data_IF_340690787789
#
_entry.id   IF_340690787789
#
_cell.length_a   1.000
_cell.length_b   1.000
_cell.length_c   1.000
_cell.angle_alpha   90.00
_cell.angle_beta   90.00
_cell.angle_gamma   90.00
#
_symmetry.space_group_name_H-M   'P 1'
#
loop_
_entity.id
_entity.type
_entity.pdbx_description
1 polymer ?
#
# COMPACT_ATOMS: atom_id res chain seq x y z
N UNK A 1 10.72 -6.84 -14.55
CA UNK A 1 9.08 -6.69 -14.67
C UNK A 1 7.91 -6.20 -13.39
N UNK A 2 7.49 -4.98 -13.69
CA UNK A 2 7.30 -4.14 -12.59
C UNK A 2 5.35 -4.36 -12.57
N UNK A 3 4.97 -4.33 -11.24
CA UNK A 3 3.37 -4.60 -10.81
C UNK A 3 3.08 -3.13 -10.19
N UNK A 4 1.62 -3.17 -10.29
CA UNK A 4 0.77 -2.61 -9.38
C UNK A 4 -0.50 -2.84 -9.17
N UNK A 5 -0.93 -2.67 -7.81
CA UNK A 5 -1.97 -3.51 -7.37
C UNK A 5 -2.81 -2.12 -7.24
N UNK A 6 -4.29 -2.36 -7.55
CA UNK A 6 -4.96 -1.51 -7.88
C UNK A 6 -6.64 -2.09 -6.93
N UNK A 7 -6.48 -1.30 -5.59
CA UNK A 7 -7.46 -1.16 -4.69
C UNK A 7 -8.41 -0.43 -4.65
N UNK A 8 -8.23 0.66 -4.35
CA UNK A 8 -8.77 1.86 -3.94
C UNK A 8 -9.45 3.04 -5.07
N UNK A 9 -11.04 2.92 -4.45
CA UNK A 9 -11.38 3.85 -5.81
C UNK A 9 -12.28 5.02 -5.14
N UNK A 10 -12.26 5.89 -6.40
CA UNK A 10 -12.30 7.04 -5.57
C UNK A 10 -14.08 7.77 -5.07
N UNK A 11 -15.35 6.85 -5.67
CA UNK A 11 -16.52 6.83 -5.66
C UNK A 11 -17.22 6.15 -4.26
N UNK A 12 -16.01 5.56 -3.43
CA UNK A 12 -16.42 4.52 -1.84
C UNK A 12 -15.79 4.67 -0.85
N UNK A 13 -15.62 4.54 0.24
CA UNK A 13 -14.68 4.74 1.29
C UNK A 13 -13.93 3.21 1.10
N UNK A 14 -13.03 3.26 0.82
CA UNK A 14 -11.91 2.05 0.11
C UNK A 14 -11.54 1.49 1.56
N UNK A 15 -11.21 2.20 2.53
CA UNK A 15 -10.67 1.59 3.78
C UNK A 15 -11.67 0.12 4.67
N UNK A 16 -13.06 0.31 3.70
CA UNK A 16 -13.52 -1.06 4.10
C UNK A 16 -13.92 -1.56 2.85
N UNK A 17 -12.99 -2.65 2.89
CA UNK A 17 -12.66 -3.50 1.50
C UNK A 17 -14.24 -3.78 0.42
N UNK A 18 -15.02 -4.12 1.60
CA UNK A 18 -16.60 -4.11 1.07
C UNK A 18 -17.36 -3.28 0.16
N UNK A 19 -16.95 -2.42 0.62
CA UNK A 19 -17.82 -1.22 -0.69
C UNK A 19 -16.86 -1.09 -2.01
N UNK A 20 -15.63 -1.69 -2.07
CA UNK A 20 -14.80 -1.62 -3.96
C UNK A 20 -16.25 -2.05 -4.81
N UNK A 21 -16.34 -1.16 -5.58
CA UNK A 21 -17.74 -1.34 -6.66
C UNK A 21 -17.16 -1.45 -7.84
N UNK A 22 -15.69 -1.25 -8.20
CA UNK A 22 -15.67 -1.75 -9.76
C UNK A 22 -16.10 -3.08 -10.31
N UNK A 23 -16.85 -2.85 -10.99
CA UNK A 23 -17.44 -3.89 -11.62
C UNK A 23 -17.05 -5.30 -12.35
N UNK A 24 -17.22 -6.71 -12.58
CA UNK A 24 -16.07 -7.95 -13.26
C UNK A 24 -17.77 -8.67 -12.95
N UNK A 25 -17.88 -8.34 -14.81
CA UNK A 25 -18.89 -9.76 -14.97
C UNK A 25 -18.42 -10.44 -16.15
N UNK A 26 -19.05 -12.20 -15.69
CA UNK A 26 -18.25 -13.10 -16.76
C UNK A 26 -19.26 -12.88 -18.13
N UNK A 27 -18.32 -12.66 -19.58
CA UNK A 27 -19.28 -12.98 -20.78
C UNK A 27 -18.38 -14.20 -21.40
N UNK A 28 -19.05 -15.50 -21.10
CA UNK A 28 -18.87 -16.37 -21.78
C UNK A 28 -16.80 -16.75 -21.25
N UNK A 29 -15.84 -16.81 -21.79
CA UNK A 29 -14.60 -17.36 -21.58
C UNK A 29 -13.94 -15.94 -21.15
N UNK A 30 -14.35 -15.09 -20.97
CA UNK A 30 -14.08 -13.92 -20.68
C UNK A 30 -15.08 -12.88 -19.26
N UNK A 31 -13.84 -12.22 -18.22
CA UNK A 31 -14.51 -11.39 -17.62
C UNK A 31 -14.60 -9.53 -18.46
N UNK A 32 -15.65 -8.85 -18.29
CA UNK A 32 -15.70 -7.50 -18.60
C UNK A 32 -15.74 -6.71 -17.26
N UNK A 33 -14.69 -5.68 -17.31
CA UNK A 33 -14.32 -4.68 -15.96
C UNK A 33 -15.20 -3.50 -16.38
N UNK A 34 -15.88 -2.73 -15.30
CA UNK A 34 -15.91 -1.02 -15.64
C UNK A 34 -15.92 -0.71 -14.38
N UNK A 35 -15.11 0.52 -14.14
CA UNK A 35 -14.78 1.28 -12.86
C UNK A 35 -13.72 1.93 -12.99
N UNK A 36 -13.15 2.93 -12.05
CA UNK A 36 -11.90 3.71 -11.74
C UNK A 36 -11.22 2.57 -10.24
N UNK A 37 -9.90 2.72 -10.73
CA UNK A 37 -9.03 2.80 -9.47
C UNK A 37 -8.52 4.22 -9.28
N UNK A 38 -8.08 4.35 -7.98
CA UNK A 38 -7.20 5.78 -7.85
C UNK A 38 -6.03 5.39 -6.96
N UNK A 39 -5.14 6.14 -6.05
CA UNK A 39 -3.95 6.46 -5.52
C UNK A 39 -3.28 5.03 -5.66
N UNK A 40 -3.24 4.45 -7.20
CA UNK A 40 -2.37 3.20 -7.51
C UNK A 40 -1.03 3.34 -7.76
N UNK A 41 -0.12 2.99 -6.74
CA UNK A 41 1.24 3.41 -6.66
C UNK A 41 1.79 2.18 -7.98
N UNK A 42 2.71 3.30 -8.72
CA UNK A 42 3.17 2.81 -9.69
C UNK A 42 2.47 2.44 -10.74
N UNK A 43 1.14 2.54 -10.78
CA UNK A 43 0.31 2.09 -12.09
C UNK A 43 0.91 3.26 -13.44
N UNK A 44 1.08 4.31 -13.34
CA UNK A 44 1.77 4.87 -14.20
C UNK A 44 2.96 4.93 -14.60
N UNK A 45 3.78 4.38 -13.93
CA UNK A 45 5.06 3.95 -14.41
C UNK A 45 5.29 3.35 -15.55
N UNK A 46 5.66 3.52 -16.74
CA UNK A 46 5.84 3.40 -17.85
C UNK A 46 6.16 1.74 -18.07
N UNK A 47 7.73 1.34 -16.76
CA UNK A 47 7.93 -0.09 -16.51
C UNK A 47 6.79 -1.10 -16.24
N UNK A 48 5.48 -0.60 -15.38
CA UNK A 48 4.91 -1.39 -15.41
C UNK A 48 4.22 -2.41 -16.20
N UNK A 49 4.15 -3.40 -15.62
CA UNK A 49 3.44 -4.35 -17.44
C UNK A 49 2.30 -5.13 -16.98
N UNK A 50 1.95 -5.38 -15.28
CA UNK A 50 1.15 -6.33 -14.74
C UNK A 50 0.42 -4.78 -13.56
N UNK A 51 -0.91 -5.56 -14.03
CA UNK A 51 -1.95 -5.09 -13.22
C UNK A 51 -2.63 -5.98 -12.68
N UNK A 52 -2.48 -5.89 -11.08
CA UNK A 52 -3.37 -6.80 -9.96
C UNK A 52 -4.78 -6.03 -9.40
N UNK A 53 -5.78 -6.18 -9.88
CA UNK A 53 -7.13 -5.41 -9.71
C UNK A 53 -8.07 -6.25 -8.84
N UNK A 54 -8.45 -5.48 -7.37
CA UNK A 54 -9.57 -5.82 -6.57
C UNK A 54 -10.54 -5.76 -7.44
N UNK A 55 -11.74 -6.70 -8.01
CA UNK A 55 -12.89 -6.04 -8.62
C UNK A 55 -14.14 -6.67 -7.67
N UNK A 56 -15.33 -6.25 -8.20
CA UNK A 56 -16.45 -6.82 -7.76
C UNK A 56 -17.11 -7.56 -8.53
N UNK A 57 -17.14 -9.19 -8.23
CA UNK A 57 -17.58 -9.88 -8.84
C UNK A 57 -19.59 -10.21 -8.40
N UNK A 58 -20.20 -10.08 -9.09
CA UNK A 58 -21.67 -10.12 -8.80
C UNK A 58 -21.98 -11.79 -7.99
N UNK A 59 -22.40 -11.59 -6.84
CA UNK A 59 -22.99 -13.14 -6.29
C UNK A 59 -23.82 -12.94 -4.85
N UNK A 60 -24.55 -13.57 -4.09
CA UNK A 60 -25.32 -13.40 -3.20
C UNK A 60 -24.26 -13.81 -2.26
N UNK A 61 -23.66 -14.23 -1.81
CA UNK A 61 -22.69 -14.79 -0.86
C UNK A 61 -22.26 -13.46 0.16
N UNK A 62 -21.67 -13.78 1.32
CA UNK A 62 -21.42 -12.79 2.52
C UNK A 62 -20.41 -11.60 1.07
N UNK A 63 -20.30 -10.27 2.45
CA UNK A 63 -19.64 -8.81 1.65
C UNK A 63 -18.27 -9.24 1.54
N UNK A 64 -17.56 -10.40 2.46
CA UNK A 64 -16.32 -10.21 2.01
C UNK A 64 -15.91 -10.93 1.06
N UNK A 65 -16.80 -11.91 0.13
CA UNK A 65 -17.02 -13.07 -0.88
C UNK A 65 -17.40 -12.76 -1.45
N UNK A 66 -17.39 -11.32 -2.24
CA UNK A 66 -18.63 -10.66 -3.36
C UNK A 66 -17.08 -9.79 -3.96
N UNK A 67 -15.74 -10.46 -3.58
CA UNK A 67 -14.56 -9.55 -4.17
C UNK A 67 -13.84 -10.64 -5.13
N UNK A 68 -13.66 -10.49 -5.66
CA UNK A 68 -12.21 -11.49 -6.82
C UNK A 68 -10.86 -10.51 -7.33
N UNK A 69 -10.14 -11.38 -7.75
CA UNK A 69 -8.74 -10.35 -7.80
C UNK A 69 -8.31 -10.62 -9.43
N UNK A 70 -8.23 -10.34 -10.05
CA UNK A 70 -7.69 -10.04 -11.56
C UNK A 70 -6.38 -9.83 -12.03
N UNK A 71 -5.44 -10.79 -12.53
CA UNK A 71 -4.24 -10.06 -13.05
C UNK A 71 -4.38 -9.80 -14.78
N UNK A 72 -3.63 -8.67 -14.87
CA UNK A 72 -3.98 -8.24 -16.28
C UNK A 72 -2.79 -7.29 -16.84
N UNK A 73 -2.57 -7.55 -18.50
CA UNK A 73 -1.43 -6.79 -18.70
C UNK A 73 -1.54 -4.57 -18.38
N UNK A 74 -0.67 -4.40 -18.21
CA UNK A 74 -1.46 -2.81 -18.16
C UNK A 74 -1.55 -2.19 -19.28
N UNK A 75 -1.23 -2.43 -20.38
CA UNK A 75 -1.87 -2.22 -21.64
C UNK A 75 -3.10 -3.17 -22.29
N UNK A 76 -3.70 -3.64 -21.68
CA UNK A 76 -5.02 -4.21 -22.25
C UNK A 76 -6.08 -3.14 -22.29
N UNK A 77 -6.46 -3.08 -23.57
CA UNK A 77 -7.95 -2.41 -24.13
C UNK A 77 -8.92 -1.92 -23.62
N UNK A 78 -8.99 -1.05 -23.63
CA UNK A 78 -9.99 -0.33 -22.67
C UNK A 78 -9.44 0.58 -21.13
N UNK A 79 -8.38 0.36 -20.90
CA UNK A 79 -7.87 0.54 -19.37
C UNK A 79 -7.18 2.25 -20.26
N UNK A 80 -7.38 3.07 -19.56
CA UNK A 80 -6.94 4.63 -19.22
C UNK A 80 -6.50 4.93 -17.93
N UNK A 81 -5.52 5.55 -18.25
CA UNK A 81 -4.63 6.51 -17.23
C UNK A 81 -4.63 7.71 -17.11
N UNK A 82 -5.89 8.13 -16.12
CA UNK A 82 -6.30 9.43 -16.31
C UNK A 82 -5.63 10.97 -15.85
N UNK A 83 -4.69 10.47 -15.20
CA UNK A 83 -3.66 11.65 -14.04
C UNK A 83 -3.27 10.70 -12.99
N UNK A 84 -1.49 11.56 -13.02
CA UNK A 84 -1.09 11.04 -11.38
C UNK A 84 -1.90 12.10 -10.71
N UNK A 85 -1.36 11.54 -9.54
CA UNK A 85 -2.11 11.91 -8.22
C UNK A 85 -0.57 12.73 -7.40
N UNK A 86 -1.59 14.04 -7.16
CA UNK A 86 -0.63 14.49 -6.23
C UNK A 86 -0.55 14.65 -4.54
N UNK A 87 0.59 14.99 -3.78
CA UNK A 87 0.56 14.74 -2.48
C UNK A 87 1.40 15.87 -2.19
N UNK A 88 0.74 17.00 -1.68
CA UNK A 88 1.55 18.27 -1.56
C UNK A 88 2.30 19.18 -3.06
N UNK A 89 1.31 18.79 -4.29
CA UNK A 89 1.86 19.39 -4.90
C UNK A 89 3.03 18.43 -6.16
N UNK A 90 3.21 17.26 -5.42
CA UNK A 90 4.30 16.44 -6.33
C UNK A 90 3.65 15.17 -6.15
N UNK A 91 3.98 15.16 -7.77
CA UNK A 91 3.23 13.78 -8.04
C UNK A 91 4.55 12.14 -8.03
N UNK A 92 5.32 12.52 -7.71
CA UNK A 92 6.17 11.24 -7.36
C UNK A 92 6.93 10.12 -8.37
N UNK A 93 6.71 10.98 -9.83
CA UNK A 93 7.27 10.59 -11.02
C UNK A 93 8.35 9.84 -11.15
N UNK A 94 8.85 8.68 -11.60
CA UNK A 94 7.74 7.99 -12.29
C UNK A 94 7.04 7.16 -11.67
N UNK A 95 7.49 6.68 -10.75
CA UNK A 95 6.57 5.81 -10.37
C UNK A 95 5.32 6.02 -9.39
N UNK A 96 4.78 7.38 -9.19
CA UNK A 96 3.79 8.21 -8.26
C UNK A 96 2.50 7.18 -8.27
N UNK A 97 1.60 7.72 -8.18
CA UNK A 97 0.29 7.13 -7.92
C UNK A 97 -0.61 7.37 -8.59
N UNK A 98 -1.44 7.09 -9.58
CA UNK A 98 -2.37 7.12 -10.53
C UNK A 98 -4.17 6.85 -10.51
N UNK A 99 -4.79 7.92 -10.70
CA UNK A 99 -6.31 7.53 -11.02
C UNK A 99 -5.79 6.48 -12.55
N UNK A 100 -6.94 5.75 -12.42
CA UNK A 100 -7.07 4.65 -13.68
C UNK A 100 -8.41 4.17 -14.22
N UNK A 101 -8.75 4.29 -15.24
CA UNK A 101 -9.86 4.21 -15.64
C UNK A 101 -10.65 3.13 -16.64
N UNK A 102 -11.17 2.30 -16.27
CA UNK A 102 -11.50 0.57 -16.90
C UNK A 102 -13.01 1.18 -17.81
N UNK A 103 -13.26 0.94 -19.16
CA UNK A 103 -13.73 0.53 -19.85
C UNK A 103 -14.45 0.08 -21.24
N UNK A 104 -14.93 -1.44 -20.66
CA UNK A 104 -15.60 -2.83 -21.36
C UNK A 104 -13.63 -3.37 -21.47
N UNK A 105 -13.08 -3.20 -20.38
CA UNK A 105 -12.07 -3.94 -20.27
C UNK A 105 -12.72 -5.79 -20.43
N UNK A 106 -11.89 -6.40 -21.22
CA UNK A 106 -11.95 -7.49 -21.27
C UNK A 106 -10.68 -8.71 -20.98
N UNK A 107 -11.08 -9.28 -20.38
CA UNK A 107 -9.72 -10.53 -19.79
C UNK A 107 -9.88 -11.95 -19.94
N UNK A 108 -9.14 -12.74 -20.02
CA UNK A 108 -9.87 -14.17 -19.96
C UNK A 108 -10.30 -14.64 -18.38
N UNK A 109 -11.04 -15.91 -18.72
CA UNK A 109 -10.97 -16.38 -17.37
C UNK A 109 -10.06 -16.85 -16.88
N UNK A 110 -8.66 -17.38 -16.99
CA UNK A 110 -7.93 -17.88 -16.40
C UNK A 110 -6.93 -16.66 -15.92
N UNK A 111 -7.45 -15.08 -16.28
CA UNK A 111 -6.38 -14.29 -15.36
C UNK A 111 -7.00 -14.00 -14.02
N UNK A 112 -8.33 -14.50 -13.61
CA UNK A 112 -8.84 -14.68 -11.87
C UNK A 112 -7.89 -15.35 -10.98
N UNK A 113 -7.39 -14.96 -10.24
CA UNK A 113 -6.33 -15.75 -8.93
C UNK A 113 -7.53 -16.39 -7.98
N UNK A 114 -7.20 -17.68 -7.76
CA UNK A 114 -7.71 -18.41 -6.64
C UNK A 114 -9.12 -19.30 -7.19
N UNK A 115 -9.87 -17.80 -7.70
CA UNK A 115 -11.24 -18.44 -7.73
C UNK A 115 -12.35 -17.16 -7.19
N UNK A 116 -13.58 -16.98 -7.73
CA UNK A 116 -14.65 -15.63 -7.52
C UNK A 116 -14.42 -15.84 -5.90
N UNK A 117 -15.15 -14.26 -5.29
CA UNK A 117 -14.76 -14.11 -4.31
C UNK A 117 -13.65 -14.27 -3.09
N UNK A 118 -12.40 -14.71 -3.78
CA UNK A 118 -11.84 -14.91 -2.79
C UNK A 118 -10.33 -13.78 -2.73
N UNK A 119 -11.35 -12.61 -3.52
CA UNK A 119 -10.47 -11.30 -3.30
C UNK A 119 -9.75 -10.77 -1.93
N UNK A 120 -11.08 -10.86 -0.98
CA UNK A 120 -10.68 -10.16 0.17
C UNK A 120 -8.99 -11.51 1.15
N UNK A 121 -9.78 -12.90 0.66
CA UNK A 121 -8.51 -13.12 1.41
C UNK A 121 -7.68 -13.34 0.72
N UNK A 122 -7.33 -12.93 -1.06
CA UNK A 122 -5.68 -12.81 -0.81
C UNK A 122 -5.15 -11.69 -0.35
N UNK A 123 -5.96 -10.29 -0.27
CA UNK A 123 -5.36 -9.13 -0.06
C UNK A 123 -5.39 -9.22 1.30
N UNK A 124 -5.98 -9.73 2.53
CA UNK A 124 -5.36 -10.35 3.64
C UNK A 124 -4.15 -10.75 3.56
N UNK A 125 -3.93 -12.03 3.23
CA UNK A 125 -2.55 -13.12 2.81
C UNK A 125 -1.48 -11.91 2.37
N UNK A 126 -2.29 -11.12 1.97
CA UNK A 126 -0.67 -9.83 1.01
C UNK A 126 -0.29 -9.49 2.13
N UNK A 127 -1.66 -8.53 2.81
CA UNK A 127 -1.23 -7.05 3.67
C UNK A 127 -0.93 -7.87 5.06
N UNK A 128 -0.94 -8.61 5.50
CA UNK A 128 -0.19 -9.45 6.84
C UNK A 128 1.03 -9.26 6.75
N UNK A 129 2.19 -9.86 6.31
CA UNK A 129 3.81 -9.98 6.13
C UNK A 129 3.35 -8.13 6.15
N UNK A 130 3.09 -7.63 5.30
CA UNK A 130 3.49 -5.89 4.34
C UNK A 130 2.88 -5.25 6.04
N UNK A 131 2.05 -5.84 6.75
CA UNK A 131 2.25 -4.75 8.36
C UNK A 131 3.38 -4.91 9.27
N UNK A 132 3.92 -5.74 8.97
CA UNK A 132 5.19 -6.01 9.94
C UNK A 132 6.13 -5.57 9.53
N UNK A 133 6.19 -5.52 8.07
CA UNK A 133 7.52 -4.89 7.05
C UNK A 133 7.72 -3.51 7.43
N UNK A 134 5.77 -2.87 7.35
CA UNK A 134 6.32 -1.10 7.97
C UNK A 134 6.60 -1.01 9.05
N UNK A 135 5.91 -1.87 10.18
CA UNK A 135 6.76 -1.93 11.30
C UNK A 135 7.85 -1.94 11.54
N UNK A 136 8.74 -2.64 10.89
CA UNK A 136 10.39 -2.91 11.00
C UNK A 136 10.83 -0.88 10.42
N UNK A 137 10.03 -0.92 8.66
CA UNK A 137 10.80 0.32 8.75
C UNK A 137 10.61 1.70 9.30
N UNK A 138 9.34 1.58 10.08
CA UNK A 138 9.09 2.76 11.44
C UNK A 138 10.60 2.84 11.91
N UNK A 139 10.74 1.32 12.39
CA UNK A 139 11.62 1.31 13.70
C UNK A 139 12.95 1.73 13.03
N UNK A 140 13.82 1.33 11.83
CA UNK A 140 14.22 1.59 11.32
C UNK A 140 15.01 2.93 11.25
N UNK A 141 13.65 3.92 10.26
CA UNK A 141 13.97 5.36 10.66
C UNK A 141 13.79 5.90 12.10
N UNK A 142 13.38 5.43 12.67
CA UNK A 142 13.14 6.00 14.43
C UNK A 142 14.79 5.86 15.18
N UNK A 143 15.63 4.64 14.34
CA UNK A 143 16.73 4.49 14.86
C UNK A 143 17.88 5.39 14.13
N UNK A 144 17.51 5.99 12.79
CA UNK A 144 18.44 6.97 12.49
C UNK A 144 18.18 7.95 13.13
N UNK A 145 16.71 8.32 13.28
CA UNK A 145 16.79 9.87 13.73
C UNK A 145 17.08 9.88 15.28
N UNK A 146 17.01 8.81 16.28
CA UNK A 146 17.73 8.96 17.16
C UNK A 146 19.38 9.10 16.93
N UNK A 147 20.12 8.15 16.07
CA UNK A 147 21.39 8.34 15.82
C UNK A 147 21.93 9.77 15.72
N UNK A 148 20.93 10.56 14.72
CA UNK A 148 20.86 11.86 13.92
C UNK A 148 20.85 13.25 15.45
N UNK A 149 19.96 12.57 16.43
CA UNK A 149 19.38 13.45 17.68
C UNK A 149 20.69 13.64 18.44
N UNK A 150 21.35 12.16 17.97
CA UNK A 150 22.74 12.25 19.42
C UNK A 150 24.25 13.35 18.64
N UNK A 151 23.74 12.91 17.80
CA UNK A 151 25.40 13.55 17.04
C UNK A 151 25.07 15.28 16.94
N UNK A 152 23.76 15.55 17.19
CA UNK A 152 23.69 16.50 16.96
C UNK A 152 23.83 17.26 18.32
N UNK A 153 22.98 17.04 19.69
CA UNK A 153 22.89 17.07 20.68
C UNK A 153 24.04 17.17 21.23
N UNK A 154 25.57 16.42 20.75
CA UNK A 154 27.08 16.39 20.97
C UNK A 154 27.35 17.76 20.40
N UNK A 155 27.08 17.79 18.86
CA UNK A 155 28.00 18.51 18.05
C UNK A 155 27.51 20.27 18.42
N UNK A 156 26.52 19.99 18.70
CA UNK A 156 25.71 22.05 19.05
C UNK A 156 26.29 22.30 20.62
N UNK A 157 26.36 23.26 20.44
CA UNK A 157 26.53 24.19 21.64
C UNK A 157 25.31 25.35 21.66
N UNK A 158 25.05 25.56 23.43
CA UNK A 158 24.61 26.73 23.41
C UNK A 158 24.57 27.04 24.96
N UNK A 159 24.71 27.73 25.40
CA UNK A 159 25.60 28.48 26.92
C UNK A 159 26.18 27.80 27.51
N UNK A 160 27.26 28.27 26.15
CA UNK A 160 28.61 27.02 26.79
C UNK A 160 28.90 25.77 26.65
N UNK A 161 28.06 25.07 26.77
CA UNK A 161 28.20 23.65 26.88
C UNK A 161 27.08 22.98 25.67
N UNK A 162 27.54 21.50 25.18
CA UNK A 162 26.75 20.81 24.23
C UNK A 162 25.25 20.84 24.73
N UNK A 163 24.09 20.61 23.73
CA UNK A 163 22.91 20.39 24.07
C UNK A 163 22.70 19.08 24.93
N UNK A 164 23.28 18.48 24.44
CA UNK A 164 23.21 16.87 25.61
C UNK A 164 23.35 17.55 26.51
N UNK A 165 24.00 18.29 27.43
CA UNK A 165 23.97 18.38 28.65
C UNK A 165 22.69 19.60 29.47
N UNK A 166 22.06 19.73 28.65
CA UNK A 166 20.99 21.15 28.79
C UNK A 166 19.81 20.24 29.02
N UNK A 167 19.09 20.43 30.50
CA UNK A 167 17.44 19.94 30.50
C UNK A 167 17.63 18.52 30.53
N UNK A 168 16.19 18.28 30.11
CA UNK A 168 15.37 16.72 29.90
C UNK A 168 16.02 16.08 28.19
N UNK A 169 17.42 16.99 27.65
CA UNK A 169 18.22 16.18 26.64
C UNK A 169 18.25 14.77 26.66
N UNK A 170 18.94 14.53 27.32
CA UNK A 170 19.16 13.20 27.95
C UNK A 170 17.98 12.12 28.05
N UNK A 171 17.54 12.61 28.88
CA UNK A 171 15.94 11.82 29.55
C UNK A 171 15.61 11.08 27.85
N UNK A 172 15.23 12.18 27.14
CA UNK A 172 14.20 11.94 25.82
C UNK A 172 15.28 11.01 25.52
N UNK A 173 16.59 11.59 24.54
CA UNK A 173 17.04 9.97 24.02
C UNK A 173 17.33 8.98 24.96
N UNK A 174 17.49 8.51 26.03
CA UNK A 174 16.81 7.68 27.24
C UNK A 174 15.71 6.75 26.59
N UNK A 175 15.26 7.61 26.83
CA UNK A 175 13.38 7.16 26.74
C UNK A 175 13.16 6.58 25.17
N UNK A 176 13.70 7.63 23.82
CA UNK A 176 13.52 7.46 22.84
C UNK A 176 14.51 5.59 22.42
N UNK A 177 15.18 5.53 23.13
CA UNK A 177 16.35 4.32 23.12
C UNK A 177 15.15 3.23 23.67
N UNK A 178 14.70 3.20 24.92
CA UNK A 178 14.01 2.16 25.35
C UNK A 178 12.80 1.82 24.22
N UNK A 179 12.09 2.96 23.94
CA UNK A 179 10.66 2.82 23.18
C UNK A 179 11.18 2.05 21.62
N UNK A 180 12.35 2.52 21.69
CA UNK A 180 12.63 1.74 20.29
C UNK A 180 13.04 0.06 20.03
N UNK A 181 13.71 -0.12 21.50
CA UNK A 181 13.97 -1.61 21.65
C UNK A 181 12.81 -2.23 22.03
N UNK A 182 11.37 -1.55 22.80
CA UNK A 182 10.89 -2.40 22.99
C UNK A 182 10.29 -2.64 22.11
N UNK A 183 9.43 -1.33 20.85
CA UNK A 183 8.61 -1.49 19.67
C UNK A 183 9.65 -2.68 18.57
N UNK A 184 10.61 -3.02 18.72
CA UNK A 184 11.61 -3.80 18.03
C UNK A 184 11.73 -5.34 18.23
N UNK A 185 11.21 -5.26 19.71
CA UNK A 185 11.51 -6.78 20.15
C UNK A 185 9.53 -7.26 19.98
N UNK A 186 8.72 -6.18 19.98
CA UNK A 186 6.99 -6.76 19.89
C UNK A 186 7.37 -6.58 18.25
N UNK A 187 8.18 -6.11 17.30
CA UNK A 187 7.57 -6.30 16.38
C UNK A 187 8.51 -8.02 16.01
N UNK A 188 9.82 -8.58 16.29
CA UNK A 188 10.07 -9.43 16.11
C UNK A 188 9.44 -10.62 16.57
N UNK A 189 9.08 -10.36 17.62
CA UNK A 189 7.79 -11.61 18.30
C UNK A 189 6.22 -11.31 17.12
N UNK A 190 5.86 -10.62 16.66
CA UNK A 190 4.56 -10.58 16.39
C UNK A 190 5.04 -11.20 14.69
N UNK A 191 6.40 -10.93 14.01
CA UNK A 191 6.66 -11.94 13.04
C UNK A 191 6.89 -13.46 13.15
N UNK A 192 7.37 -13.36 13.94
CA UNK A 192 7.66 -14.52 14.67
C UNK A 192 6.57 -15.47 15.11
N UNK A 193 5.24 -14.99 15.29
CA UNK A 193 4.24 -16.08 15.78
C UNK A 193 3.79 -16.08 14.07
N UNK A 194 3.99 -15.53 12.96
CA UNK A 194 3.11 -15.44 11.94
C UNK A 194 3.29 -16.41 10.96
#
# INVERSE_FOLDING_TARGET
IRSSYLMTEPQVASSDATNLSLSCVRDGDSYVLNGEKWWASGAGDPRTAVYIVMVRTPNDGPKHNQHSMIVMDSKTSGIKKLRPMEVYGHDDAPHGHYHIKFTDVRVPVENLLVGEGKGFEISQGRLGPGRIHHCMRAIGQAEKALELMVRRSLSREAFGKPIAKLGANYDIIANARQDIEMARLLCLKAAWMM
#
